data_IF_476204807291
#
_entry.id   IF_476204807291
#
_cell.length_a   1.000
_cell.length_b   1.000
_cell.length_c   1.000
_cell.angle_alpha   90.00
_cell.angle_beta   90.00
_cell.angle_gamma   90.00
#
_symmetry.space_group_name_H-M   'P 1'
#
loop_
_entity.id
_entity.type
_entity.pdbx_description
1 polymer ?
#
# COMPACT_ATOMS: atom_id res chain seq x y z
N UNK A 1 -59.03 42.08 29.70
CA UNK A 1 -58.13 41.39 28.61
C UNK A 1 -57.15 42.02 28.26
N UNK A 2 -55.99 41.12 28.61
CA UNK A 2 -54.47 41.40 27.90
C UNK A 2 -53.66 40.71 28.96
N UNK A 3 -53.51 39.37 28.68
CA UNK A 3 -51.80 38.58 28.78
C UNK A 3 -51.19 38.87 27.24
N UNK A 4 -50.31 38.12 26.80
CA UNK A 4 -49.27 37.36 27.63
C UNK A 4 -47.72 38.49 27.39
N UNK A 5 -47.11 38.31 27.66
CA UNK A 5 -45.51 37.18 27.50
C UNK A 5 -44.75 37.22 28.35
N UNK A 6 -44.39 35.78 28.52
CA UNK A 6 -43.11 35.36 29.44
C UNK A 6 -41.86 34.85 28.40
N UNK A 7 -40.71 35.76 28.58
CA UNK A 7 -39.76 34.87 27.90
C UNK A 7 -39.35 34.05 28.84
N UNK A 8 -38.52 33.30 28.74
CA UNK A 8 -38.05 32.28 28.97
C UNK A 8 -36.36 31.97 28.43
N UNK A 9 -35.05 32.36 29.56
CA UNK A 9 -34.05 32.56 28.95
C UNK A 9 -33.65 31.06 29.23
N UNK A 10 -33.13 30.27 27.76
CA UNK A 10 -32.36 29.32 27.88
C UNK A 10 -31.02 29.39 28.68
N UNK A 11 -30.42 28.90 29.49
CA UNK A 11 -28.70 29.40 29.87
C UNK A 11 -27.90 27.96 29.60
N UNK A 12 -27.21 28.12 28.25
CA UNK A 12 -26.49 27.17 27.84
C UNK A 12 -25.11 27.01 28.46
N UNK A 13 -24.88 26.08 29.25
CA UNK A 13 -23.89 25.90 30.47
C UNK A 13 -23.14 25.04 28.99
N UNK A 14 -21.80 25.73 28.98
CA UNK A 14 -20.49 25.20 28.27
C UNK A 14 -19.71 24.30 29.32
N UNK A 15 -20.12 22.64 29.22
CA UNK A 15 -18.95 21.80 29.93
C UNK A 15 -17.34 21.89 29.57
N UNK A 16 -17.06 22.33 30.09
CA UNK A 16 -15.27 22.23 29.19
C UNK A 16 -15.25 21.05 30.00
N UNK A 17 -15.24 19.91 29.57
CA UNK A 17 -14.31 18.73 29.96
C UNK A 17 -12.67 18.81 29.73
N UNK A 18 -12.17 19.24 30.93
CA UNK A 18 -10.76 18.98 30.80
C UNK A 18 -10.41 17.54 30.67
N UNK A 19 -10.00 17.00 29.55
CA UNK A 19 -9.56 15.62 29.39
C UNK A 19 -7.67 15.78 30.45
N UNK A 20 -7.52 14.62 31.27
CA UNK A 20 -6.60 14.23 31.93
C UNK A 20 -4.95 14.37 31.02
N UNK A 21 -3.60 14.53 31.50
CA UNK A 21 -2.58 14.26 30.36
C UNK A 21 -2.14 12.94 30.28
N UNK A 22 -2.66 12.42 29.57
CA UNK A 22 -2.55 11.37 28.49
C UNK A 22 -2.43 11.45 27.60
N UNK A 23 -0.93 11.65 27.07
CA UNK A 23 -1.27 12.16 25.34
C UNK A 23 -1.89 10.92 24.60
N UNK A 24 -2.89 11.46 23.73
CA UNK A 24 -3.39 10.23 22.81
C UNK A 24 -2.45 9.50 21.95
N UNK A 25 -2.90 8.34 21.94
CA UNK A 25 -2.15 7.13 21.49
C UNK A 25 -1.45 7.76 20.08
N UNK A 26 -2.32 8.39 19.13
CA UNK A 26 -1.79 9.52 17.67
C UNK A 26 -0.50 9.83 17.96
N UNK A 27 -0.78 10.98 19.08
CA UNK A 27 0.09 11.86 19.81
C UNK A 27 1.97 11.26 20.18
N UNK A 28 1.41 9.98 20.96
CA UNK A 28 2.72 8.95 21.21
C UNK A 28 3.61 8.33 19.73
N UNK A 29 2.73 7.93 18.86
CA UNK A 29 3.28 7.03 17.56
C UNK A 29 4.31 8.41 17.07
N UNK A 30 3.83 9.86 16.61
CA UNK A 30 4.24 11.18 15.92
C UNK A 30 5.32 11.21 16.63
N UNK A 31 5.37 11.28 17.92
CA UNK A 31 6.42 11.92 18.79
C UNK A 31 7.10 10.95 19.03
N UNK A 32 7.34 9.40 19.02
CA UNK A 32 8.14 8.47 19.07
C UNK A 32 9.11 8.34 17.59
N UNK A 33 8.21 8.80 16.58
CA UNK A 33 8.84 8.73 14.93
C UNK A 33 9.64 9.70 15.16
N UNK A 34 8.95 11.69 15.37
CA UNK A 34 10.14 12.34 14.97
C UNK A 34 11.77 12.56 15.69
N UNK A 35 11.13 12.10 17.35
CA UNK A 35 12.55 11.68 17.67
C UNK A 35 13.26 10.75 16.95
N UNK A 36 12.78 9.44 16.80
CA UNK A 36 13.77 8.72 16.08
C UNK A 36 13.79 9.20 14.91
N UNK A 37 13.47 9.90 13.89
CA UNK A 37 14.02 10.72 12.53
C UNK A 37 15.00 11.58 13.07
N UNK A 38 14.77 12.43 13.91
CA UNK A 38 16.22 13.14 15.00
C UNK A 38 17.28 12.80 15.07
N UNK A 39 17.42 11.50 15.45
CA UNK A 39 18.56 10.86 16.21
C UNK A 39 18.71 10.07 14.99
N UNK A 40 18.49 9.94 13.60
CA UNK A 40 18.56 8.99 12.79
C UNK A 40 18.87 7.47 13.42
N UNK A 41 17.79 6.99 13.93
CA UNK A 41 17.40 5.89 14.72
C UNK A 41 16.37 4.95 13.69
N UNK A 42 16.97 4.19 12.54
CA UNK A 42 16.36 4.06 11.36
C UNK A 42 15.85 2.75 11.94
N UNK A 43 16.13 2.06 12.69
CA UNK A 43 15.43 0.79 12.97
C UNK A 43 13.95 0.91 13.73
N UNK A 44 13.95 2.23 14.93
CA UNK A 44 12.84 2.40 15.62
C UNK A 44 11.97 3.08 14.32
N UNK A 45 12.53 3.75 13.38
CA UNK A 45 11.76 4.99 12.51
C UNK A 45 10.80 3.63 11.84
N UNK A 46 11.89 2.39 11.12
CA UNK A 46 11.18 1.60 10.11
C UNK A 46 10.26 0.85 10.65
N UNK A 47 10.06 0.16 11.98
CA UNK A 47 9.07 -0.19 12.98
C UNK A 47 7.73 0.70 13.23
N UNK A 48 8.03 1.80 12.91
CA UNK A 48 6.83 3.09 13.46
C UNK A 48 6.21 3.69 12.17
N UNK A 49 7.31 3.53 10.81
CA UNK A 49 6.88 4.31 9.90
C UNK A 49 7.45 3.93 8.30
N UNK A 50 6.16 3.26 7.28
CA UNK A 50 6.53 3.34 5.91
C UNK A 50 7.34 4.40 4.95
N UNK A 51 7.10 5.39 5.86
CA UNK A 51 7.63 7.13 5.10
C UNK A 51 9.21 7.27 5.81
N UNK A 52 10.11 8.21 5.03
CA UNK A 52 10.96 8.32 5.94
C UNK A 52 10.58 10.12 6.11
N UNK A 53 10.91 10.44 7.38
CA UNK A 53 11.48 12.03 7.33
C UNK A 53 12.93 12.28 7.70
N UNK A 54 13.90 12.61 6.51
CA UNK A 54 14.90 13.17 6.54
C UNK A 54 15.32 13.97 6.90
N UNK A 55 16.20 14.46 8.26
CA UNK A 55 16.13 15.35 8.90
C UNK A 55 17.45 16.57 8.06
N UNK A 56 17.64 16.11 6.97
CA UNK A 56 18.98 16.85 6.38
C UNK A 56 18.21 16.94 5.43
N UNK A 57 17.25 16.80 4.77
CA UNK A 57 16.06 17.34 3.55
C UNK A 57 15.13 17.97 4.32
N UNK A 58 14.70 18.00 5.51
CA UNK A 58 13.35 18.19 5.84
C UNK A 58 13.51 19.22 7.00
N UNK A 59 14.44 19.19 7.64
CA UNK A 59 14.67 19.64 8.80
C UNK A 59 14.10 18.68 10.28
N UNK A 60 14.32 18.84 11.55
CA UNK A 60 14.02 18.91 12.81
C UNK A 60 12.93 19.18 13.26
N UNK A 61 12.08 17.99 13.69
CA UNK A 61 10.59 18.17 14.34
C UNK A 61 10.82 18.14 15.23
N UNK A 62 11.37 19.39 16.57
CA UNK A 62 11.79 19.24 17.90
C UNK A 62 10.02 19.44 19.05
N UNK A 63 9.00 19.88 18.39
CA UNK A 63 7.51 19.81 18.89
C UNK A 63 6.51 20.08 18.07
N UNK A 64 5.39 19.50 18.15
CA UNK A 64 4.10 19.60 17.37
C UNK A 64 2.78 19.69 18.38
N UNK A 65 2.12 20.12 18.06
CA UNK A 65 0.51 20.51 18.07
C UNK A 65 -0.12 19.73 17.35
N UNK A 66 -1.53 18.70 17.94
CA UNK A 66 -2.07 17.89 17.10
C UNK A 66 -3.50 18.76 16.71
N UNK A 67 -3.72 19.65 15.77
CA UNK A 67 -4.69 20.22 15.46
C UNK A 67 -6.13 19.78 15.26
N UNK A 68 -5.97 18.33 14.60
CA UNK A 68 -7.46 17.75 14.26
C UNK A 68 -6.92 16.25 14.03
N UNK A 69 -8.12 15.04 14.45
CA UNK A 69 -7.60 13.88 13.70
C UNK A 69 -9.21 13.50 13.07
N UNK A 70 -8.85 13.33 12.28
CA UNK A 70 -10.02 12.51 11.33
C UNK A 70 -10.75 11.36 11.92
N UNK A 71 -12.30 10.86 11.36
CA UNK A 71 -12.34 9.75 11.54
C UNK A 71 -11.85 8.20 11.17
N UNK A 72 -12.19 7.45 12.03
CA UNK A 72 -11.22 6.18 11.20
C UNK A 72 -12.25 5.93 10.27
N UNK A 73 -11.78 5.21 8.59
CA UNK A 73 -11.82 4.74 7.49
C UNK A 73 -11.72 3.45 7.51
N UNK A 74 -12.82 2.49 6.96
CA UNK A 74 -11.59 0.92 6.71
C UNK A 74 -12.37 0.70 5.65
N UNK A 75 -11.40 0.26 4.50
CA UNK A 75 -11.17 -0.95 4.03
C UNK A 75 -10.55 -1.87 3.36
N UNK A 76 -10.90 -3.59 2.57
CA UNK A 76 -11.14 -4.63 3.14
C UNK A 76 -9.43 -4.97 2.27
N UNK A 77 -9.56 -5.48 3.75
CA UNK A 77 -7.50 -6.03 3.02
C UNK A 77 -8.09 -7.73 2.26
N UNK A 78 -6.74 -7.12 1.08
CA UNK A 78 -7.07 -7.48 -0.54
C UNK A 78 -5.95 -8.64 -0.31
N UNK A 79 -4.93 -9.08 0.45
CA UNK A 79 -3.76 -9.49 0.18
C UNK A 79 -4.08 -11.34 -0.17
N UNK A 80 -5.10 -11.54 0.68
CA UNK A 80 -5.68 -13.24 0.40
C UNK A 80 -6.25 -13.23 -1.00
N UNK A 81 -7.11 -11.83 -1.43
CA UNK A 81 -7.90 -12.23 -2.41
C UNK A 81 -6.78 -11.95 -3.88
N UNK A 82 -5.81 -11.15 -3.25
CA UNK A 82 -4.77 -10.92 -4.32
C UNK A 82 -3.84 -12.02 -5.09
N UNK A 83 -3.14 -12.74 -3.65
CA UNK A 83 -3.05 -14.05 -3.67
C UNK A 83 -3.53 -15.04 -4.76
N UNK A 84 -4.48 -15.31 -3.86
CA UNK A 84 -5.67 -16.54 -5.06
C UNK A 84 -5.59 -15.59 -6.89
N UNK A 85 -5.35 -14.42 -6.88
CA UNK A 85 -5.72 -13.97 -8.09
C UNK A 85 -3.98 -14.33 -9.01
N UNK A 86 -3.13 -13.99 -8.13
CA UNK A 86 -1.73 -14.59 -9.21
C UNK A 86 -1.65 -16.12 -9.07
N UNK A 87 -2.57 -16.86 -8.39
CA UNK A 87 -2.39 -17.89 -8.64
C UNK A 87 -3.00 -18.55 -9.26
N UNK A 88 -4.57 -18.23 -9.92
CA UNK A 88 -4.81 -18.21 -10.79
C UNK A 88 -4.22 -17.77 -12.02
N UNK A 89 -3.76 -16.21 -12.18
CA UNK A 89 -3.12 -16.08 -13.16
C UNK A 89 -1.30 -16.93 -13.71
N UNK A 90 -0.91 -17.50 -12.51
CA UNK A 90 0.38 -18.44 -13.01
C UNK A 90 -0.85 -20.09 -13.65
N UNK A 91 -1.95 -20.78 -12.97
CA UNK A 91 -2.43 -21.51 -13.46
C UNK A 91 -2.64 -21.02 -15.30
N UNK A 92 -3.07 -19.88 -15.46
CA UNK A 92 -3.21 -19.88 -16.86
C UNK A 92 -1.95 -19.68 -17.80
N UNK A 93 -1.14 -19.15 -17.26
CA UNK A 93 0.33 -18.72 -18.02
C UNK A 93 1.09 -20.49 -17.86
N UNK A 94 0.57 -21.17 -17.21
CA UNK A 94 1.64 -23.00 -17.19
C UNK A 94 0.68 -23.42 -18.71
N UNK A 95 -0.92 -23.72 -18.44
CA UNK A 95 -1.82 -24.12 -19.34
C UNK A 95 -1.31 -23.24 -20.69
N UNK A 96 -1.24 -22.36 -20.58
CA UNK A 96 -0.82 -21.62 -22.07
C UNK A 96 0.66 -22.25 -22.28
N UNK A 97 1.71 -22.11 -21.24
CA UNK A 97 3.21 -22.56 -21.93
C UNK A 97 3.06 -24.03 -22.55
N UNK A 98 2.32 -25.06 -21.75
CA UNK A 98 2.26 -25.84 -22.35
C UNK A 98 1.43 -26.11 -23.62
N UNK A 99 0.58 -25.24 -23.97
CA UNK A 99 -0.09 -25.72 -25.44
C UNK A 99 0.74 -25.02 -26.31
N UNK A 100 1.59 -24.12 -25.97
CA UNK A 100 2.87 -23.32 -26.58
C UNK A 100 3.53 -24.59 -27.22
N UNK A 101 3.96 -24.97 -26.09
CA UNK A 101 5.15 -26.42 -26.12
C UNK A 101 4.64 -27.10 -27.33
N UNK A 102 3.34 -27.87 -27.08
CA UNK A 102 2.95 -28.99 -27.72
C UNK A 102 2.78 -28.24 -29.96
N UNK A 103 2.65 -27.44 -29.79
CA UNK A 103 2.87 -26.08 -31.25
C UNK A 103 3.96 -26.05 -31.65
N UNK A 104 5.00 -25.93 -30.47
CA UNK A 104 6.13 -26.06 -31.03
C UNK A 104 6.74 -27.09 -31.27
N UNK A 105 6.50 -28.56 -30.66
CA UNK A 105 6.91 -29.84 -31.28
C UNK A 105 6.45 -30.37 -32.41
N UNK A 106 4.63 -30.23 -32.69
CA UNK A 106 4.29 -30.42 -33.79
C UNK A 106 4.84 -29.70 -34.86
N UNK A 107 5.23 -28.60 -34.96
CA UNK A 107 5.91 -27.54 -35.89
C UNK A 107 7.47 -27.01 -36.17
N UNK A 108 7.78 -27.74 -35.23
CA UNK A 108 9.20 -27.74 -35.01
C UNK A 108 9.96 -27.24 -36.51
N UNK A 109 10.21 -27.79 -37.48
CA UNK A 109 10.96 -27.72 -38.26
C UNK A 109 10.14 -26.41 -39.59
N UNK A 110 9.04 -26.12 -39.42
CA UNK A 110 8.36 -25.00 -39.99
C UNK A 110 8.95 -23.78 -39.37
N UNK A 111 8.67 -24.17 -37.77
CA UNK A 111 9.38 -22.59 -37.30
C UNK A 111 10.72 -22.31 -37.07
N UNK A 112 11.65 -23.47 -37.38
CA UNK A 112 12.91 -23.20 -37.78
C UNK A 112 13.28 -22.46 -39.05
N UNK A 113 12.64 -23.10 -40.02
CA UNK A 113 12.93 -22.42 -41.30
C UNK A 113 12.01 -20.97 -41.29
N UNK A 114 10.85 -20.38 -40.63
CA UNK A 114 10.73 -19.50 -40.70
C UNK A 114 11.47 -18.69 -39.86
N UNK A 115 12.27 -18.60 -38.77
CA UNK A 115 12.88 -18.36 -37.86
C UNK A 115 14.16 -17.65 -39.07
N UNK A 116 14.82 -19.15 -39.86
CA UNK A 116 15.84 -18.59 -40.94
C UNK A 116 15.52 -17.27 -41.76
N UNK A 117 14.38 -17.52 -42.03
CA UNK A 117 13.85 -16.70 -43.13
C UNK A 117 13.61 -15.49 -42.29
N UNK A 118 13.39 -14.47 -41.39
CA UNK A 118 13.14 -13.63 -40.39
C UNK A 118 14.25 -13.52 -40.13
N UNK A 119 15.50 -13.79 -39.82
CA UNK A 119 16.87 -13.67 -39.54
C UNK A 119 17.35 -13.31 -40.69
N UNK A 120 17.39 -13.81 -41.86
CA UNK A 120 17.23 -13.00 -43.64
C UNK A 120 17.06 -12.28 -43.73
N UNK A 121 16.06 -11.33 -43.04
CA UNK A 121 14.80 -10.18 -43.24
C UNK A 121 13.76 -10.37 -44.46
N UNK A 122 13.59 -12.14 -44.98
CA UNK A 122 12.91 -12.33 -45.92
C UNK A 122 11.30 -12.85 -45.34
N UNK A 123 10.55 -13.01 -45.71
CA UNK A 123 9.44 -13.84 -46.08
C UNK A 123 9.46 -15.35 -46.09
N UNK A 124 8.76 -15.97 -45.71
CA UNK A 124 8.79 -17.90 -46.01
C UNK A 124 8.19 -17.58 -47.17
N UNK A 125 8.97 -18.37 -47.51
CA UNK A 125 8.77 -18.77 -49.46
C UNK A 125 8.32 -19.69 -49.55
N UNK A 126 7.38 -20.79 -48.59
CA UNK A 126 5.76 -21.56 -48.74
C UNK A 126 4.99 -21.20 -48.16
N UNK A 127 3.47 -21.31 -48.59
CA UNK A 127 2.54 -20.71 -48.06
C UNK A 127 2.30 -21.56 -46.42
N UNK A 128 2.32 -22.60 -46.42
CA UNK A 128 2.37 -23.17 -45.14
C UNK A 128 3.42 -22.70 -43.47
N UNK A 129 4.52 -22.60 -44.41
CA UNK A 129 5.37 -21.59 -43.35
C UNK A 129 5.14 -20.03 -43.01
N UNK A 130 4.19 -19.84 -44.13
CA UNK A 130 3.63 -18.74 -43.93
C UNK A 130 2.59 -18.14 -42.92
N UNK A 131 1.55 -19.50 -42.96
CA UNK A 131 0.69 -19.81 -41.83
C UNK A 131 1.43 -20.36 -40.15
N UNK A 132 2.47 -20.71 -40.27
CA UNK A 132 3.41 -20.80 -38.96
C UNK A 132 3.66 -19.56 -38.70
N UNK A 133 4.46 -18.69 -39.34
CA UNK A 133 4.36 -17.57 -38.99
C UNK A 133 3.53 -16.54 -38.63
N UNK A 134 2.65 -16.31 -39.15
CA UNK A 134 1.58 -15.86 -38.34
C UNK A 134 1.05 -16.30 -36.56
N UNK A 135 0.78 -17.58 -36.82
CA UNK A 135 0.44 -18.37 -35.77
C UNK A 135 1.72 -18.25 -34.42
N UNK A 136 2.61 -18.18 -34.91
CA UNK A 136 4.04 -17.82 -34.69
C UNK A 136 4.15 -16.44 -33.29
N UNK A 137 3.70 -15.96 -34.66
CA UNK A 137 3.43 -14.46 -34.00
C UNK A 137 2.66 -14.02 -33.00
N UNK A 138 1.33 -14.52 -33.13
CA UNK A 138 0.25 -14.65 -32.38
C UNK A 138 1.17 -15.49 -30.45
N UNK A 139 1.43 -16.44 -31.14
CA UNK A 139 2.31 -16.79 -29.67
C UNK A 139 3.03 -16.22 -28.89
N UNK A 140 4.04 -14.98 -29.64
CA UNK A 140 5.02 -14.33 -29.15
C UNK A 140 4.02 -13.24 -28.59
N UNK A 141 2.93 -12.53 -29.15
CA UNK A 141 2.02 -11.80 -28.63
C UNK A 141 1.65 -12.21 -27.07
N UNK A 142 0.57 -13.10 -27.23
CA UNK A 142 0.17 -14.08 -26.18
C UNK A 142 1.11 -14.08 -24.93
N UNK A 143 2.32 -14.56 -24.96
CA UNK A 143 3.57 -15.26 -24.08
C UNK A 143 3.88 -13.29 -23.51
N UNK A 144 3.68 -12.28 -24.08
CA UNK A 144 4.20 -11.20 -23.96
C UNK A 144 2.38 -10.49 -22.68
N UNK A 145 1.86 -11.23 -23.24
CA UNK A 145 0.82 -10.31 -22.61
C UNK A 145 0.24 -11.69 -21.07
N UNK A 146 0.69 -12.54 -20.73
CA UNK A 146 0.42 -13.69 -19.45
C UNK A 146 1.44 -13.40 -19.12
N UNK A 147 3.16 -12.48 -19.90
CA UNK A 147 4.21 -12.32 -18.83
C UNK A 147 3.75 -11.29 -17.87
N UNK A 148 2.98 -9.96 -18.24
CA UNK A 148 2.60 -8.99 -17.93
C UNK A 148 1.63 -9.29 -16.97
N UNK A 149 0.32 -10.15 -17.17
CA UNK A 149 -0.43 -10.31 -16.53
C UNK A 149 0.14 -10.87 -15.07
N UNK A 150 0.75 -11.70 -15.04
CA UNK A 150 1.53 -12.35 -13.81
C UNK A 150 2.83 -11.41 -13.07
N UNK A 151 3.40 -10.45 -14.37
CA UNK A 151 4.09 -9.62 -13.52
C UNK A 151 3.11 -8.88 -12.33
N UNK A 152 1.89 -8.15 -13.14
CA UNK A 152 1.00 -6.89 -12.71
C UNK A 152 0.36 -7.74 -11.56
N UNK A 153 -0.45 -9.18 -11.43
CA UNK A 153 -0.72 -9.75 -10.05
C UNK A 153 0.70 -9.67 -9.07
N UNK A 154 1.39 -9.83 -9.49
CA UNK A 154 2.86 -9.77 -8.10
C UNK A 154 2.76 -8.44 -7.73
N UNK A 155 2.70 -7.61 -8.62
CA UNK A 155 2.87 -6.09 -7.95
C UNK A 155 1.98 -5.71 -7.15
N UNK A 156 0.56 -5.99 -7.56
CA UNK A 156 -1.08 -5.76 -7.48
C UNK A 156 -1.17 -6.54 -5.56
N UNK A 157 -0.11 -7.94 -5.92
CA UNK A 157 -0.32 -8.42 -4.25
C UNK A 157 0.59 -7.78 -3.33
N UNK A 158 2.02 -7.34 -3.94
CA UNK A 158 3.19 -6.85 -3.35
C UNK A 158 2.59 -5.64 -2.58
N UNK A 159 1.62 -4.65 -3.05
CA UNK A 159 1.05 -3.19 -2.88
C UNK A 159 0.07 -3.41 -1.44
N UNK A 160 -0.78 -4.58 -1.54
CA UNK A 160 -2.29 -5.06 -1.10
C UNK A 160 -1.43 -5.49 0.54
N UNK A 161 -0.04 -6.25 0.37
CA UNK A 161 0.80 -6.78 1.80
C UNK A 161 1.05 -5.49 2.57
N UNK A 162 1.47 -4.32 1.67
CA UNK A 162 2.49 -3.42 2.92
C UNK A 162 1.77 -3.12 4.20
N UNK A 163 1.02 -2.62 4.40
CA UNK A 163 0.20 -2.45 5.30
C UNK A 163 0.00 -3.27 6.55
N UNK A 164 -0.77 -4.58 5.51
CA UNK A 164 -0.63 -5.45 6.47
C UNK A 164 0.77 -5.99 7.50
N UNK A 165 1.41 -6.15 6.79
CA UNK A 165 3.00 -6.60 7.16
C UNK A 165 3.40 -5.45 7.68
N UNK A 166 3.22 -4.41 7.70
CA UNK A 166 4.20 -3.71 8.50
C UNK A 166 3.62 -3.21 9.75
N UNK A 167 2.45 -3.19 9.72
CA UNK A 167 1.49 -3.22 10.89
C UNK A 167 1.12 -4.31 11.99
N UNK A 168 1.09 -5.53 11.33
CA UNK A 168 1.49 -6.93 12.16
C UNK A 168 2.94 -7.52 12.21
N UNK A 169 3.87 -6.92 11.33
CA UNK A 169 4.93 -7.20 11.57
C UNK A 169 5.61 -7.34 13.25
N UNK A 170 6.04 -8.30 13.64
CA UNK A 170 6.48 -9.14 14.75
C UNK A 170 8.04 -9.60 14.68
N UNK A 171 9.24 -9.47 14.96
CA UNK A 171 10.45 -10.29 15.04
C UNK A 171 10.27 -11.87 15.47
N UNK A 172 9.55 -12.38 15.99
CA UNK A 172 9.32 -13.39 16.98
C UNK A 172 8.43 -13.89 16.02
N UNK A 173 7.15 -13.39 15.79
CA UNK A 173 6.06 -14.42 14.86
C UNK A 173 5.80 -13.85 13.77
N UNK A 174 6.53 -14.06 13.04
CA UNK A 174 6.10 -13.95 11.17
C UNK A 174 4.75 -14.44 10.67
N UNK A 175 4.16 -13.98 10.33
CA UNK A 175 2.63 -14.29 9.86
C UNK A 175 3.18 -14.31 8.32
N UNK A 176 1.73 -14.73 7.54
CA UNK A 176 1.69 -14.79 6.47
C UNK A 176 0.68 -13.69 5.99
N UNK A 177 0.25 -12.54 5.92
CA UNK A 177 -0.88 -11.80 5.78
C UNK A 177 -1.57 -12.31 4.77
N UNK A 178 -1.49 -13.37 4.03
CA UNK A 178 -2.04 -13.66 2.59
C UNK A 178 -3.06 -15.07 3.09
N UNK A 179 -2.44 -15.27 4.22
CA UNK A 179 -3.65 -16.45 5.09
C UNK A 179 -5.06 -15.96 6.03
N UNK A 180 -5.18 -14.20 5.75
CA UNK A 180 -5.87 -13.52 6.83
C UNK A 180 -7.38 -13.12 6.05
N UNK A 181 -8.02 -13.01 6.47
CA UNK A 181 -9.19 -11.49 5.74
C UNK A 181 -8.87 -10.76 6.73
N UNK A 182 -9.99 -9.53 6.28
CA UNK A 182 -10.30 -8.49 7.37
C UNK A 182 -10.31 -7.32 6.71
N UNK A 183 -9.66 -6.22 7.47
CA UNK A 183 -9.67 -4.44 6.98
C UNK A 183 -8.62 -3.56 7.57
N UNK A 184 -8.40 -3.07 6.73
CA UNK A 184 -7.35 -2.06 7.10
C UNK A 184 -8.29 -0.97 7.10
N UNK A 185 -7.60 -0.46 8.56
CA UNK A 185 -8.28 0.95 9.49
C UNK A 185 -7.20 2.32 9.07
N UNK A 186 -7.94 2.94 8.29
CA UNK A 186 -7.15 4.90 8.19
C UNK A 186 -7.56 5.30 8.99
N UNK A 187 -6.40 6.93 9.49
CA UNK A 187 -6.99 7.83 9.75
C UNK A 187 -5.78 9.14 9.32
N UNK A 188 -6.14 10.10 9.09
CA UNK A 188 -5.07 11.40 9.08
C UNK A 188 -5.66 12.08 10.36
N UNK A 189 -3.90 12.17 10.95
CA UNK A 189 -3.67 13.39 12.37
C UNK A 189 -3.18 14.53 11.41
N UNK A 190 -3.81 15.91 11.47
CA UNK A 190 -3.31 16.62 11.22
C UNK A 190 -2.51 17.68 12.50
N UNK A 191 -1.43 17.93 12.51
CA UNK A 191 -0.50 18.80 13.39
C UNK A 191 -0.02 19.77 12.80
N UNK A 192 0.69 20.57 14.20
CA UNK A 192 1.66 21.86 13.51
C UNK A 192 2.52 21.62 14.39
N UNK A 193 3.56 21.49 13.34
CA UNK A 193 5.03 21.25 13.79
C UNK A 193 5.68 22.71 13.65
N UNK A 194 6.70 22.58 14.74
CA UNK A 194 7.73 23.40 14.49
C UNK A 194 9.07 22.57 14.13
N UNK A 195 9.36 23.34 13.05
CA UNK A 195 10.49 22.81 12.26
C UNK A 195 11.64 23.73 12.06
N UNK A 196 13.02 22.76 12.72
CA UNK A 196 14.12 23.53 12.53
C UNK A 196 14.56 23.25 11.39
N UNK A 197 14.73 23.75 10.35
CA UNK A 197 15.53 23.68 8.97
C UNK A 197 16.52 22.87 8.36
N UNK A 198 17.24 22.69 7.62
CA UNK A 198 18.38 22.31 6.96
C UNK A 198 19.61 23.60 7.45
N UNK A 199 19.26 24.96 6.76
CA UNK A 199 19.59 26.24 7.22
C UNK A 199 19.40 26.85 8.59
N UNK A 200 18.87 26.10 9.74
CA UNK A 200 18.81 26.79 10.93
C UNK A 200 17.89 27.65 10.80
N UNK A 201 16.87 27.65 10.39
CA UNK A 201 15.64 28.54 10.64
C UNK A 201 14.56 28.08 11.34
N UNK A 202 13.86 28.35 12.24
CA UNK A 202 12.41 28.15 12.73
C UNK A 202 11.18 28.40 11.59
N UNK A 203 10.98 27.25 11.49
CA UNK A 203 9.18 27.46 10.65
C UNK A 203 8.22 26.57 10.84
N UNK A 204 7.00 26.67 11.22
CA UNK A 204 5.99 26.44 11.44
C UNK A 204 5.48 25.75 10.64
N UNK A 205 5.31 24.12 9.64
CA UNK A 205 4.54 23.27 8.88
C UNK A 205 3.34 22.79 9.60
N UNK A 206 2.35 23.00 8.68
CA UNK A 206 0.95 22.42 8.95
C UNK A 206 1.53 20.43 7.98
N UNK A 207 1.23 19.63 9.06
CA UNK A 207 0.87 18.24 8.48
C UNK A 207 0.27 17.53 8.56
N UNK A 208 -0.41 16.98 7.21
CA UNK A 208 -1.04 15.36 7.18
C UNK A 208 -0.19 14.24 7.46
N UNK A 209 -0.57 13.70 8.82
CA UNK A 209 0.19 12.49 9.14
C UNK A 209 -0.93 11.16 9.01
N UNK A 210 -1.05 10.79 7.45
CA UNK A 210 -1.87 9.24 7.63
C UNK A 210 -1.45 8.50 8.24
N UNK A 211 -2.14 7.70 9.24
CA UNK A 211 -1.63 6.06 9.78
C UNK A 211 -2.39 5.47 9.88
N UNK A 212 -1.95 4.03 9.53
CA UNK A 212 -2.63 2.97 9.15
C UNK A 212 -2.34 1.83 10.13
N UNK A 213 -3.65 0.45 10.00
CA UNK A 213 -3.90 -0.69 11.14
C UNK A 213 -4.24 -1.40 10.37
N UNK A 214 -4.13 -2.42 10.01
CA UNK A 214 -4.38 -4.00 9.59
C UNK A 214 -5.37 -4.73 11.04
N UNK A 215 -6.65 -4.69 10.86
CA UNK A 215 -7.44 -5.41 11.86
C UNK A 215 -7.73 -7.18 11.19
N UNK A 216 -7.10 -7.95 10.96
CA UNK A 216 -7.13 -9.25 10.66
C UNK A 216 -7.56 -10.69 11.36
N UNK A 217 -8.29 -11.43 10.40
CA UNK A 217 -9.39 -12.49 10.94
C UNK A 217 -8.53 -14.15 10.25
N UNK A 218 -8.12 -14.72 11.12
CA UNK A 218 -7.73 -15.92 10.97
C UNK A 218 -8.70 -17.06 10.41
N UNK A 219 -8.99 -18.33 9.42
CA UNK A 219 -10.00 -18.92 9.07
C UNK A 219 -10.55 -19.66 10.60
N UNK A 220 -9.98 -19.68 11.61
CA UNK A 220 -10.20 -20.17 12.88
C UNK A 220 -11.31 -19.17 13.35
N UNK A 221 -11.03 -18.33 13.04
CA UNK A 221 -11.77 -16.61 13.71
C UNK A 221 -11.23 -16.29 14.95
N UNK A 222 -10.00 -16.32 14.85
CA UNK A 222 -8.52 -15.52 15.94
C UNK A 222 -8.60 -14.46 15.25
N UNK A 223 -8.78 -13.29 16.21
CA UNK A 223 -8.28 -11.63 15.75
C UNK A 223 -6.76 -11.65 15.73
N UNK A 224 -6.24 -10.84 14.97
CA UNK A 224 -5.22 -10.26 14.76
C UNK A 224 -5.19 -8.75 14.61
N UNK A 225 -4.97 -8.08 15.82
CA UNK A 225 -4.79 -6.60 15.73
C UNK A 225 -3.46 -6.10 15.41
N UNK A 226 -3.16 -5.56 14.44
CA UNK A 226 -1.60 -5.08 14.36
C UNK A 226 -1.75 -3.10 15.01
N UNK A 227 -0.76 -2.78 15.11
CA UNK A 227 -0.09 -1.38 15.21
C UNK A 227 -0.26 -0.39 14.12
N UNK A 228 -1.11 0.68 14.42
CA UNK A 228 -1.10 2.04 14.05
C UNK A 228 0.60 1.91 13.47
N UNK A 229 0.65 2.09 12.24
CA UNK A 229 1.98 3.25 11.58
C UNK A 229 1.55 3.94 10.58
N UNK A 230 2.95 4.74 10.54
CA UNK A 230 2.81 6.38 9.59
C UNK A 230 2.92 5.61 7.91
N UNK A 231 2.02 5.74 7.39
CA UNK A 231 1.80 5.55 5.71
C UNK A 231 1.57 6.68 4.54
N UNK A 232 2.05 7.88 5.38
CA UNK A 232 2.41 8.93 4.69
C UNK A 232 2.67 10.15 5.70
N UNK A 233 3.02 11.19 5.06
CA UNK A 233 3.52 12.56 5.68
C UNK A 233 3.78 13.82 4.72
N UNK A 234 2.51 14.52 4.52
CA UNK A 234 2.36 15.46 3.48
C UNK A 234 2.05 16.91 4.18
N UNK A 235 2.79 18.01 3.56
CA UNK A 235 2.95 19.41 4.21
C UNK A 235 1.48 19.87 3.37
N UNK A 236 0.92 20.82 4.12
CA UNK A 236 -0.11 21.38 3.40
C UNK A 236 -0.03 22.39 3.79
N UNK A 237 0.27 23.11 2.39
CA UNK A 237 1.12 24.22 1.92
C UNK A 237 0.63 24.34 0.53
#
# INVERSE_FOLDING_TARGET
MHRPRSIAVVLFILTATFAGCSSVPEETLISSFFRASRFRDNMTSANLSMVPFSSVERGVVPSFEVESISEVMTTPMRARALNEALMAVQASESEFSERKQAYQDENLEAIERVLEAEQAGNEPSRRADRAVQEEWTQWRGEMAQHAQEVSDARAALSEGRIVAEGSTYSAIDLIDVTLYDGEISSKTVRIIADVITPDEQNVQQTLDIEIQRAELVGDDGTPLTGRWIITAIDEVG
#
